data_IF_189734823983
#
_entry.id   IF_189734823983
#
_cell.length_a   1.000
_cell.length_b   1.000
_cell.length_c   1.000
_cell.angle_alpha   90.00
_cell.angle_beta   90.00
_cell.angle_gamma   90.00
#
_symmetry.space_group_name_H-M   'P 1'
#
loop_
_entity.id
_entity.type
_entity.pdbx_description
1 polymer ?
#
# COMPACT_ATOMS: atom_id res chain seq x y z
N UNK A 1 17.05 -8.85 3.52
CA UNK A 1 16.10 -8.17 2.92
C UNK A 1 15.01 -8.27 3.36
N UNK A 2 14.13 -7.52 3.83
CA UNK A 2 12.49 -7.36 4.48
C UNK A 2 11.89 -6.59 3.77
N UNK A 3 10.33 -7.30 3.22
CA UNK A 3 9.28 -7.44 2.93
C UNK A 3 8.42 -6.61 3.23
N UNK A 4 7.66 -5.58 3.22
CA UNK A 4 6.45 -5.02 3.64
C UNK A 4 5.65 -5.10 2.80
N UNK A 5 4.23 -5.60 3.49
CA UNK A 5 3.02 -4.79 2.90
C UNK A 5 2.73 -3.64 3.23
N UNK A 6 2.40 -2.32 2.06
CA UNK A 6 2.69 -1.26 2.25
C UNK A 6 0.93 -0.98 1.47
N UNK A 7 0.48 0.30 2.07
CA UNK A 7 -0.60 0.94 0.95
C UNK A 7 -0.96 2.39 1.96
N UNK A 8 -1.77 3.38 0.98
CA UNK A 8 -1.86 4.35 1.75
C UNK A 8 -3.49 4.81 1.44
N UNK A 9 -4.26 5.42 2.45
CA UNK A 9 -5.31 6.12 2.33
C UNK A 9 -5.35 7.64 2.23
N UNK A 10 -6.21 8.21 0.94
CA UNK A 10 -6.56 9.29 1.02
C UNK A 10 -7.59 9.78 0.26
N UNK A 11 -7.94 11.52 0.62
CA UNK A 11 -8.81 12.11 0.79
C UNK A 11 -9.86 11.75 -0.70
N UNK A 12 -8.78 11.32 -1.87
CA UNK A 12 -8.98 11.15 -3.33
C UNK A 12 -7.98 10.87 -4.15
N UNK A 13 -7.91 10.91 -5.34
CA UNK A 13 -7.21 10.63 -6.81
C UNK A 13 -6.58 11.85 -6.82
N UNK A 14 -6.98 13.01 -6.72
CA UNK A 14 -6.25 14.38 -7.04
C UNK A 14 -5.02 14.42 -6.72
N UNK A 15 -3.48 14.43 -7.04
CA UNK A 15 -2.17 14.44 -6.66
C UNK A 15 -2.21 15.60 -6.72
N UNK A 16 -3.00 16.82 -6.89
CA UNK A 16 -2.90 18.33 -6.69
C UNK A 16 -3.97 18.62 -5.43
N UNK A 17 -5.20 18.20 -5.20
CA UNK A 17 -5.44 18.79 -4.29
C UNK A 17 -6.20 17.72 -2.89
N UNK A 18 -6.02 16.14 -3.75
CA UNK A 18 -5.95 15.38 -2.53
C UNK A 18 -5.32 15.09 -1.60
N UNK A 19 -5.39 14.45 -0.08
CA UNK A 19 -4.48 14.79 0.88
C UNK A 19 -4.29 12.85 1.56
N UNK A 20 -3.00 12.50 1.61
CA UNK A 20 -3.02 11.15 2.28
C UNK A 20 -3.15 11.95 3.65
N UNK A 21 -4.27 10.53 4.09
CA UNK A 21 -4.87 10.64 5.12
C UNK A 21 -4.26 9.57 6.37
N UNK A 22 -3.66 8.27 5.95
CA UNK A 22 -3.22 7.47 6.28
C UNK A 22 -1.60 6.89 5.34
N UNK A 23 -0.45 6.40 6.20
CA UNK A 23 0.28 5.38 5.95
C UNK A 23 0.70 4.44 6.80
N UNK A 24 0.39 3.34 6.17
CA UNK A 24 0.14 1.24 6.54
C UNK A 24 1.36 0.71 6.14
N UNK A 25 1.97 -0.06 7.05
CA UNK A 25 2.83 -1.28 6.51
C UNK A 25 3.34 -2.07 7.56
N UNK A 26 3.40 -3.14 7.04
CA UNK A 26 3.97 -4.73 8.36
C UNK A 26 4.62 -5.46 7.52
N UNK A 27 5.67 -5.68 8.13
CA UNK A 27 6.78 -7.09 7.83
C UNK A 27 6.17 -7.94 7.45
N UNK A 28 6.63 -8.71 6.66
CA UNK A 28 5.85 -10.15 5.96
C UNK A 28 7.21 -10.88 5.30
N UNK A 29 7.16 -11.88 6.31
CA UNK A 29 8.02 -13.31 5.91
C UNK A 29 7.73 -13.44 4.33
N UNK A 30 9.42 -13.28 4.08
CA UNK A 30 9.80 -13.13 2.64
C UNK A 30 9.18 -14.98 1.68
N UNK A 31 8.92 -16.08 2.62
CA UNK A 31 8.69 -17.29 2.27
C UNK A 31 7.46 -17.53 2.10
N UNK A 32 6.67 -17.39 3.21
CA UNK A 32 4.94 -17.38 3.42
C UNK A 32 4.05 -16.50 3.68
N UNK A 33 4.92 -15.26 2.90
CA UNK A 33 3.81 -13.84 3.69
C UNK A 33 3.22 -14.02 4.93
N UNK A 34 3.08 -14.48 5.89
CA UNK A 34 3.39 -14.79 6.80
C UNK A 34 3.14 -12.76 8.19
N UNK A 35 2.52 -12.41 8.42
CA UNK A 35 2.48 -10.79 9.20
C UNK A 35 4.07 -11.06 10.17
N UNK A 36 4.55 -10.26 10.43
CA UNK A 36 5.70 -10.26 11.57
C UNK A 36 5.43 -8.98 11.92
N UNK A 37 5.28 -9.00 13.50
CA UNK A 37 4.87 -7.73 14.17
C UNK A 37 3.65 -7.42 14.35
N UNK A 38 3.88 -5.85 14.66
CA UNK A 38 2.65 -5.08 14.34
C UNK A 38 2.05 -4.37 13.24
N UNK A 39 0.75 -4.35 12.77
CA UNK A 39 0.81 -2.98 11.75
C UNK A 39 0.61 -1.53 12.13
N UNK A 40 2.04 -1.23 11.45
CA UNK A 40 2.04 0.52 11.85
C UNK A 40 1.51 1.08 11.06
N UNK A 41 0.28 2.54 11.62
CA UNK A 41 -0.37 2.60 11.31
C UNK A 41 -0.07 4.40 11.38
N UNK A 42 0.74 5.31 10.00
CA UNK A 42 0.66 6.57 10.67
C UNK A 42 -0.61 7.36 9.95
N UNK A 43 -1.16 8.57 11.22
CA UNK A 43 -2.35 9.18 11.09
C UNK A 43 -1.82 10.25 11.04
N UNK A 44 -2.91 11.41 10.04
CA UNK A 44 -2.69 12.61 9.89
C UNK A 44 -3.69 13.20 10.73
N UNK A 45 -4.59 12.76 11.21
CA UNK A 45 -5.33 13.39 12.48
C UNK A 45 -5.09 13.56 13.78
N UNK A 46 -3.79 12.74 13.98
CA UNK A 46 -3.30 12.34 14.99
C UNK A 46 -1.77 13.55 15.25
N UNK A 47 -1.58 14.07 14.09
CA UNK A 47 -0.85 14.99 13.70
C UNK A 47 -0.78 15.97 12.30
N UNK A 48 -0.15 15.55 11.72
CA UNK A 48 -0.65 16.39 10.29
C UNK A 48 -0.05 15.49 9.47
N UNK A 49 -0.51 15.30 7.94
CA UNK A 49 0.03 15.31 6.81
C UNK A 49 1.43 15.28 6.87
N UNK A 50 1.86 16.23 6.83
CA UNK A 50 3.59 16.64 6.55
C UNK A 50 3.92 15.75 7.92
N UNK A 51 3.90 15.82 8.97
CA UNK A 51 4.37 15.04 9.95
C UNK A 51 4.42 13.18 9.81
N UNK A 52 3.54 12.91 8.93
CA UNK A 52 3.59 11.36 8.85
C UNK A 52 4.22 11.28 7.10
N UNK A 53 4.12 12.18 6.64
CA UNK A 53 5.46 11.91 5.09
C UNK A 53 6.13 11.88 6.01
N UNK A 54 7.13 12.90 6.78
CA UNK A 54 8.44 13.16 7.41
C UNK A 54 8.93 11.75 8.27
N UNK A 55 8.01 10.95 8.69
CA UNK A 55 7.93 10.06 9.77
C UNK A 55 8.25 9.09 8.33
N UNK A 56 7.49 8.86 7.07
CA UNK A 56 8.00 7.62 6.82
C UNK A 56 9.28 8.16 5.69
N UNK A 57 9.25 9.49 5.32
CA UNK A 57 10.39 9.14 4.64
C UNK A 57 12.05 8.73 4.57
N UNK A 58 11.89 7.89 5.92
CA UNK A 58 13.43 7.18 5.99
C UNK A 58 13.47 5.97 5.28
N UNK A 59 11.83 5.27 5.00
CA UNK A 59 11.65 3.84 4.29
C UNK A 59 11.91 4.03 2.54
N UNK A 60 11.69 5.24 2.34
CA UNK A 60 11.18 5.60 0.64
C UNK A 60 12.86 6.09 0.04
N UNK A 61 13.77 6.26 1.40
CA UNK A 61 15.22 6.92 1.01
C UNK A 61 16.87 6.06 1.26
N UNK A 62 15.69 4.50 2.52
CA UNK A 62 16.76 3.81 3.09
C UNK A 62 16.87 2.85 1.45
N UNK A 63 18.45 1.87 1.83
CA UNK A 63 19.13 1.41 1.23
C UNK A 63 17.83 0.30 0.58
N UNK A 64 17.96 -0.18 -0.89
CA UNK A 64 17.05 -0.59 -1.97
C UNK A 64 16.21 -2.10 -0.97
N UNK A 65 17.27 -2.93 -0.20
CA UNK A 65 16.69 -4.19 0.20
C UNK A 65 16.32 -4.20 1.72
N UNK A 66 16.42 -2.79 2.17
CA UNK A 66 15.54 -2.71 3.72
C UNK A 66 14.14 -2.70 4.05
N UNK A 67 14.18 -2.09 3.22
CA UNK A 67 12.46 -1.82 2.52
C UNK A 67 11.76 -2.03 1.29
N UNK A 68 11.78 -3.09 1.52
CA UNK A 68 10.69 -3.93 -0.47
C UNK A 68 9.36 -3.47 -0.08
N UNK A 69 8.79 -2.96 -0.74
CA UNK A 69 7.68 -2.19 -0.79
C UNK A 69 6.58 -4.07 -1.78
N UNK A 70 5.59 -4.54 -0.89
CA UNK A 70 4.88 -5.34 -1.44
C UNK A 70 3.53 -4.40 -1.39
N UNK A 71 2.54 -4.06 -2.39
CA UNK A 71 1.01 -3.57 -2.44
C UNK A 71 0.64 -4.18 -3.40
N UNK A 72 -0.21 -3.26 -3.97
CA UNK A 72 -1.54 -3.42 -4.99
C UNK A 72 -1.24 -1.78 -5.44
N UNK A 73 -1.45 -1.57 -6.57
CA UNK A 73 -1.22 -0.77 -7.68
C UNK A 73 -0.23 0.31 -6.89
N UNK A 74 1.24 0.13 -6.28
CA UNK A 74 2.22 1.00 -5.67
C UNK A 74 2.36 1.98 -6.47
N UNK A 75 2.27 2.05 -8.13
CA UNK A 75 2.42 3.43 -8.28
C UNK A 75 2.04 4.33 -8.12
N UNK A 76 0.68 4.32 -7.50
CA UNK A 76 -0.47 4.91 -7.36
C UNK A 76 -0.10 5.89 -5.88
N UNK A 77 0.41 5.21 -4.82
CA UNK A 77 0.78 5.49 -3.60
C UNK A 77 2.14 6.54 -4.17
N UNK A 78 3.25 5.88 -4.70
CA UNK A 78 4.29 6.86 -4.85
C UNK A 78 3.81 7.85 -5.91
N UNK A 79 3.15 8.17 -6.81
CA UNK A 79 3.18 9.27 -6.92
C UNK A 79 2.34 10.21 -5.92
N UNK A 80 1.57 9.99 -5.51
CA UNK A 80 0.90 10.56 -4.11
C UNK A 80 1.79 10.77 -3.04
N UNK A 81 2.48 10.13 -2.92
CA UNK A 81 3.84 10.54 -1.56
C UNK A 81 4.57 11.77 -2.20
N UNK A 82 5.00 11.33 -3.55
CA UNK A 82 5.90 12.23 -4.13
C UNK A 82 5.10 13.51 -4.10
N UNK A 83 4.23 13.98 -4.46
CA UNK A 83 3.51 15.44 -4.84
C UNK A 83 3.35 15.68 -3.52
N UNK A 84 2.68 14.66 -2.41
CA UNK A 84 2.69 15.71 -1.23
C UNK A 84 3.78 15.67 -0.28
N UNK A 85 4.51 15.13 -0.70
CA UNK A 85 6.15 15.36 0.04
C UNK A 85 6.62 17.29 -0.82
N UNK A 86 6.70 17.34 -1.99
CA UNK A 86 6.85 17.82 -2.97
C UNK A 86 5.66 19.60 -2.29
N UNK A 87 4.30 19.35 -1.61
CA UNK A 87 3.33 20.24 -1.45
C UNK A 87 4.01 20.58 -0.05
N UNK A 88 4.48 19.69 0.59
CA UNK A 88 4.93 20.06 2.13
C UNK A 88 6.75 20.31 2.28
N UNK A 89 7.54 20.90 1.00
CA UNK A 89 8.26 21.23 0.95
C UNK A 89 9.53 20.09 1.64
N UNK A 90 9.47 18.82 1.91
CA UNK A 90 9.87 17.76 2.05
C UNK A 90 11.15 17.11 1.27
N UNK A 91 10.77 17.99 0.10
CA UNK A 91 12.24 17.20 -0.94
C UNK A 91 10.96 16.70 -1.96
N UNK A 92 11.89 15.65 -2.90
CA UNK A 92 10.94 14.68 -3.99
C UNK A 92 11.57 13.12 -3.36
N UNK A 93 10.63 12.42 -3.88
CA UNK A 93 10.95 11.30 -4.01
C UNK A 93 11.49 10.94 -5.35
N UNK A 94 12.51 10.78 -6.40
CA UNK A 94 13.08 10.76 -7.40
C UNK A 94 12.64 9.52 -7.68
N UNK A 95 11.30 9.27 -8.38
CA UNK A 95 10.56 8.17 -9.20
C UNK A 95 11.96 7.50 -10.07
N UNK A 96 12.75 7.75 -10.31
CA UNK A 96 14.05 6.53 -11.70
C UNK A 96 14.42 5.75 -10.26
N UNK A 97 13.98 6.35 -8.43
CA UNK A 97 14.96 5.36 -7.62
C UNK A 97 13.69 4.40 -7.52
N UNK A 98 12.48 3.85 -8.09
CA UNK A 98 11.41 3.09 -8.57
C UNK A 98 12.10 2.38 -9.63
N UNK A 99 13.12 2.84 -10.48
CA UNK A 99 13.74 1.62 -11.36
C UNK A 99 14.82 0.57 -10.14
N UNK A 100 15.72 1.43 -9.36
CA UNK A 100 16.32 0.70 -8.38
C UNK A 100 15.71 0.18 -7.46
N UNK A 101 14.61 0.68 -7.11
CA UNK A 101 13.91 0.04 -5.58
C UNK A 101 13.58 -1.19 -6.16
N UNK A 102 13.50 -2.31 -5.31
CA UNK A 102 12.82 -3.79 -5.59
C UNK A 102 11.55 -3.15 -4.99
N UNK A 103 10.70 -3.55 -5.71
CA UNK A 103 9.22 -3.57 -5.77
C UNK A 103 8.18 -4.97 -6.47
N UNK A 104 7.25 -5.06 -4.84
CA UNK A 104 6.43 -5.80 -6.09
C UNK A 104 5.12 -5.53 -5.70
N UNK A 105 4.31 -5.16 -6.88
CA UNK A 105 3.11 -4.91 -7.09
C UNK A 105 1.93 -6.24 -7.67
N UNK A 106 1.37 -6.53 -6.59
CA UNK A 106 0.43 -7.76 -7.07
C UNK A 106 -0.17 -7.26 -7.83
N UNK A 107 -0.80 -6.11 -8.67
CA UNK A 107 -1.78 -5.78 -9.65
C UNK A 107 -1.69 -6.43 -11.20
N UNK A 108 -0.71 -6.52 -11.58
CA UNK A 108 -0.51 -7.40 -12.73
C UNK A 108 -0.20 -9.14 -12.53
N UNK A 109 -0.59 -9.20 -11.34
CA UNK A 109 -0.22 -10.76 -11.18
C UNK A 109 -1.67 -11.19 -10.88
N UNK A 110 -2.53 -10.64 -10.62
CA UNK A 110 -3.97 -10.50 -10.15
C UNK A 110 -4.81 -10.50 -11.84
N UNK A 111 -4.26 -9.23 -12.55
CA UNK A 111 -4.77 -9.43 -13.95
C UNK A 111 -4.58 -10.54 -14.56
N UNK A 112 -3.14 -11.01 -14.59
CA UNK A 112 -3.17 -12.52 -15.20
C UNK A 112 -3.69 -13.92 -14.35
N UNK A 113 -4.22 -14.08 -13.52
CA UNK A 113 -5.47 -14.49 -12.82
C UNK A 113 -6.60 -14.49 -13.57
N UNK A 114 -7.02 -12.94 -13.54
CA UNK A 114 -7.95 -12.85 -14.06
C UNK A 114 -8.12 -13.05 -15.67
N UNK A 115 -7.57 -14.25 -15.90
CA UNK A 115 -7.28 -14.33 -17.73
C UNK A 115 -6.91 -13.19 -18.30
N UNK A 116 -5.86 -12.62 -17.84
CA UNK A 116 -5.14 -11.33 -18.36
C UNK A 116 -6.50 -10.41 -18.44
N UNK A 117 -7.32 -9.85 -18.32
CA UNK A 117 -8.70 -8.86 -18.22
C UNK A 117 -8.03 -7.97 -17.27
N UNK A 118 -7.78 -6.67 -17.46
CA UNK A 118 -8.12 -6.01 -16.47
C UNK A 118 -9.17 -5.30 -15.58
N UNK A 119 -10.74 -5.70 -16.21
CA UNK A 119 -11.94 -5.11 -15.68
C UNK A 119 -12.02 -6.81 -14.34
N UNK A 120 -12.41 -6.11 -13.17
CA UNK A 120 -12.86 -7.45 -12.50
C UNK A 120 -11.82 -7.92 -12.07
N UNK A 121 -10.26 -7.36 -11.78
CA UNK A 121 -9.24 -8.28 -11.61
C UNK A 121 -9.29 -8.05 -9.51
N UNK A 122 -9.91 -6.63 -9.14
CA UNK A 122 -10.01 -6.52 -7.82
C UNK A 122 -11.23 -7.39 -7.15
N UNK A 123 -12.21 -8.35 -7.83
CA UNK A 123 -12.47 -9.15 -7.50
C UNK A 123 -12.34 -10.74 -6.37
N UNK A 124 -10.76 -10.85 -7.49
CA UNK A 124 -9.96 -11.61 -6.62
C UNK A 124 -9.70 -11.55 -5.59
N UNK A 125 -9.68 -10.71 -4.45
CA UNK A 125 -9.38 -9.68 -3.72
C UNK A 125 -10.47 -10.13 -2.82
N UNK A 126 -10.72 -11.15 -1.59
CA UNK A 126 -11.37 -10.78 -0.21
C UNK A 126 -11.87 -9.22 -0.15
N UNK A 127 -13.35 -8.92 -0.13
CA UNK A 127 -13.57 -7.70 0.57
C UNK A 127 -14.69 -8.31 2.05
N UNK A 128 -13.46 -8.10 3.00
CA UNK A 128 -14.54 -9.02 4.15
C UNK A 128 -15.35 -7.08 4.58
N UNK A 129 -14.73 -5.56 4.45
CA UNK A 129 -15.40 -4.62 4.63
C UNK A 129 -16.49 -4.28 3.50
N UNK A 130 -17.51 -3.63 3.49
CA UNK A 130 -18.24 -3.12 2.58
C UNK A 130 -18.12 -1.85 2.23
N UNK A 131 -17.07 -1.01 3.27
CA UNK A 131 -16.79 0.02 2.63
C UNK A 131 -15.94 0.46 1.73
N UNK A 132 -15.64 1.36 0.73
CA UNK A 132 -15.60 1.56 -0.23
C UNK A 132 -14.51 3.37 -0.10
N UNK A 133 -13.57 3.04 -1.41
CA UNK A 133 -12.44 4.41 -1.08
C UNK A 133 -13.08 5.59 -0.77
N UNK A 134 -14.31 5.74 -1.83
CA UNK A 134 -15.21 7.02 -1.39
C UNK A 134 -15.38 7.23 -0.25
N UNK A 135 -15.69 6.29 0.41
CA UNK A 135 -16.59 6.56 1.90
C UNK A 135 -15.46 6.90 2.61
N UNK A 136 -14.25 6.57 2.59
CA UNK A 136 -13.17 7.14 3.53
C UNK A 136 -12.70 8.11 3.62
N UNK A 137 -13.15 9.30 2.84
CA UNK A 137 -12.91 10.68 2.26
C UNK A 137 -14.13 11.21 3.26
N UNK A 138 -15.53 10.31 3.01
CA UNK A 138 -16.46 11.07 3.95
C UNK A 138 -16.63 10.80 5.11
N UNK A 139 -15.68 9.88 5.71
CA UNK A 139 -15.82 9.04 7.23
C UNK A 139 -14.44 10.22 7.62
N UNK A 140 -13.89 10.94 7.25
CA UNK A 140 -12.15 11.55 7.31
C UNK A 140 -13.46 12.75 7.81
N UNK A 141 -13.73 13.26 7.20
CA UNK A 141 -14.55 14.89 7.27
C UNK A 141 -15.36 14.76 8.41
N UNK A 142 -16.22 13.82 8.47
CA UNK A 142 -17.24 13.43 9.81
C UNK A 142 -16.26 13.09 10.73
N UNK A 143 -14.74 12.65 11.02
CA UNK A 143 -14.12 12.50 12.05
C UNK A 143 -14.70 11.05 12.55
N UNK A 144 -14.63 10.08 11.82
CA UNK A 144 -15.11 8.80 12.41
C UNK A 144 -13.78 7.99 11.64
N UNK A 145 -12.95 8.33 12.69
CA UNK A 145 -11.11 7.31 12.44
C UNK A 145 -11.53 6.40 12.82
N UNK A 146 -11.93 6.06 13.93
CA UNK A 146 -12.05 4.48 14.64
C UNK A 146 -12.48 3.60 13.57
N UNK A 147 -13.85 3.89 12.60
CA UNK A 147 -13.98 3.25 11.24
C UNK A 147 -13.50 2.86 9.92
N UNK A 148 -11.82 4.25 9.68
CA UNK A 148 -11.19 3.78 8.89
C UNK A 148 -9.65 2.86 9.38
N UNK A 149 -9.64 3.18 11.01
CA UNK A 149 -9.17 1.97 11.37
C UNK A 149 -8.99 0.64 11.00
N UNK A 150 -10.14 0.56 11.49
CA UNK A 150 -10.83 -0.72 11.29
C UNK A 150 -11.02 -1.44 9.88
N UNK A 151 -11.19 -0.31 8.90
CA UNK A 151 -10.97 -0.64 7.30
C UNK A 151 -9.43 -0.91 6.90
N UNK A 152 -8.87 -0.16 7.24
CA UNK A 152 -7.36 -0.40 7.53
C UNK A 152 -6.69 -1.85 7.47
N UNK A 153 -7.24 -2.39 8.62
CA UNK A 153 -6.93 -3.74 9.74
C UNK A 153 -7.78 -4.52 8.47
N UNK A 154 -9.11 -4.19 8.19
CA UNK A 154 -9.68 -5.56 7.59
C UNK A 154 -9.06 -5.63 5.88
N UNK A 155 -8.84 -4.29 5.11
CA UNK A 155 -8.31 -4.68 3.83
C UNK A 155 -6.66 -5.21 4.20
N UNK A 156 -5.63 -5.27 5.28
CA UNK A 156 -4.48 -5.37 5.40
C UNK A 156 -4.12 -7.22 5.39
N UNK A 157 -5.90 -7.32 6.40
CA UNK A 157 -5.77 -9.00 6.66
C UNK A 157 -6.05 -9.60 5.22
N UNK A 158 -7.16 -8.96 4.12
CA UNK A 158 -7.43 -9.50 2.75
C UNK A 158 -6.30 -9.63 1.68
N UNK A 159 -4.99 -8.29 2.13
CA UNK A 159 -3.94 -8.56 1.26
C UNK A 159 -3.67 -9.75 1.48
N UNK A 160 -2.91 -9.46 2.83
CA UNK A 160 -2.40 -10.83 3.21
C UNK A 160 -2.43 -12.07 3.24
N UNK A 161 -3.86 -12.63 3.19
CA UNK A 161 -4.16 -13.50 3.00
C UNK A 161 -3.99 -13.84 1.54
N UNK A 162 -4.11 -12.74 0.60
CA UNK A 162 -3.62 -13.41 -0.86
C UNK A 162 -2.52 -13.47 -1.21
N UNK A 163 -1.58 -12.70 -0.79
CA UNK A 163 -0.14 -12.71 -0.56
C UNK A 163 0.31 -14.03 -0.49
N UNK A 164 -0.12 -14.98 0.71
CA UNK A 164 0.14 -16.08 1.46
C UNK A 164 -0.14 -16.85 0.56
N UNK A 165 -1.60 -17.35 -0.59
CA UNK A 165 -1.54 -17.62 -1.55
C UNK A 165 -0.91 -17.76 -2.49
N UNK A 166 -0.70 -16.63 -3.01
CA UNK A 166 0.29 -16.02 -4.31
C UNK A 166 1.83 -16.86 -4.03
N UNK A 167 2.38 -16.54 -2.61
CA UNK A 167 3.82 -17.21 -2.21
C UNK A 167 3.66 -18.53 -1.88
N UNK A 168 2.60 -19.75 -1.82
CA UNK A 168 2.81 -20.79 -2.03
C UNK A 168 2.63 -21.20 -3.26
N UNK A 169 1.58 -20.76 -4.09
CA UNK A 169 1.04 -21.18 -5.55
C UNK A 169 2.18 -20.95 -6.39
N UNK A 170 2.75 -19.33 -6.84
CA UNK A 170 3.30 -18.94 -7.64
C UNK A 170 4.72 -19.87 -8.04
N UNK A 171 5.33 -20.55 -7.47
CA UNK A 171 6.68 -21.00 -7.52
C UNK A 171 6.24 -22.28 -7.95
N UNK A 172 5.10 -23.04 -8.18
CA UNK A 172 5.19 -23.87 -9.32
C UNK A 172 4.81 -23.52 -10.33
N UNK A 173 4.47 -22.80 -10.90
CA UNK A 173 4.30 -21.98 -12.41
C UNK A 173 6.11 -22.30 -12.77
N UNK A 174 7.10 -22.22 -11.98
CA UNK A 174 8.33 -22.22 -12.52
C UNK A 174 8.60 -23.43 -13.26
N UNK A 175 8.02 -24.66 -13.13
CA UNK A 175 8.02 -25.99 -13.62
C UNK A 175 7.39 -25.98 -15.21
N UNK A 176 6.98 -24.63 -15.54
CA UNK A 176 6.33 -24.37 -16.91
C UNK A 176 7.36 -23.58 -17.65
N UNK A 177 8.29 -22.96 -16.91
CA UNK A 177 8.56 -22.32 -18.56
C UNK A 177 10.23 -22.80 -18.37
#
# INVERSE_FOLDING_TARGET
MAEYYFDTETTGFDFDKDEIITIQWQEVDRFTGEPIGELNILKSWESSEKEILENFSPNLTCHHWDFIFVGKNLLFDFNMLNQRMKHHNLGEFNLRHLYERVTLDIKPVLVLMNKGCFVGYQKLMPKTNPVENKDISELYRKGKFAEIIRYIEDETQDFIKVYQELKKEMPSLAKHL
#
